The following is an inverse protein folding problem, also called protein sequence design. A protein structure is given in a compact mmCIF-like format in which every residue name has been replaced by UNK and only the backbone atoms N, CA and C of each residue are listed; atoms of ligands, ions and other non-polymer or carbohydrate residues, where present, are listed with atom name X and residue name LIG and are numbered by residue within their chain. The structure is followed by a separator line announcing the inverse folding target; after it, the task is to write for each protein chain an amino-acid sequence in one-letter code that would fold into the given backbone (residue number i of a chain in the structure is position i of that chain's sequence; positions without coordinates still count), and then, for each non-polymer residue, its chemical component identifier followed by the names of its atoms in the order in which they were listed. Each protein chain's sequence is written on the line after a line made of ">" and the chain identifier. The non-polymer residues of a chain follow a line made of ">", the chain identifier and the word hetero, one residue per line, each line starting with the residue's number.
data_IF_985481903409
#
_entry.id   IF_985481903409
#
_cell.length_a   1.000
_cell.length_b   1.000
_cell.length_c   1.000
_cell.angle_alpha   90.00
_cell.angle_beta   90.00
_cell.angle_gamma   90.00
#
_symmetry.space_group_name_H-M   'P 1'
#
loop_
_entity.id
_entity.type
_entity.pdbx_description
1 polymer ?
#
# COMPACT_ATOMS: atom_id res chain seq x y z
N UNK A 1 -15.54 -2.38 2.24
CA UNK A 1 -14.91 -3.25 3.17
C UNK A 1 -14.16 -3.02 4.44
N UNK A 2 -14.73 -3.38 5.41
CA UNK A 2 -14.16 -2.98 7.27
C UNK A 2 -13.94 -4.00 7.36
N UNK A 3 -12.34 -3.03 8.04
CA UNK A 3 -11.10 -4.09 8.34
C UNK A 3 -11.12 -4.28 9.58
N UNK A 4 -11.88 -3.54 10.66
CA UNK A 4 -11.93 -3.51 12.12
C UNK A 4 -12.93 -2.65 12.48
N UNK A 5 -14.19 -3.26 13.32
CA UNK A 5 -15.16 -2.64 13.67
C UNK A 5 -14.55 -2.05 15.43
N UNK A 6 -13.84 -1.17 15.50
CA UNK A 6 -13.29 -0.66 16.07
C UNK A 6 -12.17 -1.92 17.26
N UNK A 7 -12.09 -2.70 17.14
CA UNK A 7 -11.72 -3.95 17.88
C UNK A 7 -12.83 -4.67 18.60
N UNK A 8 -14.23 -4.73 18.34
CA UNK A 8 -15.19 -5.49 18.84
C UNK A 8 -14.95 -6.78 17.98
N UNK A 9 -15.38 -7.72 18.58
CA UNK A 9 -15.08 -9.18 17.91
C UNK A 9 -16.77 -9.24 18.23
N UNK A 10 -17.02 -8.75 17.13
CA UNK A 10 -19.13 -9.35 17.39
C UNK A 10 -19.10 -10.68 16.51
N UNK A 11 -18.11 -11.43 16.09
CA UNK A 11 -18.55 -12.90 15.58
C UNK A 11 -17.46 -14.06 16.15
N UNK A 12 -17.48 -15.08 17.00
CA UNK A 12 -17.02 -15.76 17.07
C UNK A 12 -16.67 -17.24 16.34
N UNK A 13 -17.59 -17.21 15.26
CA UNK A 13 -16.87 -18.49 14.40
C UNK A 13 -15.66 -18.49 13.65
N UNK A 14 -14.98 -19.51 13.72
CA UNK A 14 -13.86 -19.64 13.69
C UNK A 14 -13.40 -19.36 11.98
N UNK A 15 -14.05 -19.84 11.12
CA UNK A 15 -14.51 -19.72 9.82
C UNK A 15 -14.27 -18.69 9.19
N UNK A 16 -15.41 -17.33 9.23
CA UNK A 16 -15.81 -16.13 9.28
C UNK A 16 -14.59 -15.47 9.65
N UNK A 17 -13.53 -15.74 10.88
CA UNK A 17 -12.46 -15.06 10.82
C UNK A 17 -10.97 -15.44 10.22
N UNK A 18 -10.91 -16.90 9.20
CA UNK A 18 -10.28 -17.10 8.32
C UNK A 18 -10.27 -16.13 7.71
N UNK A 19 -11.14 -16.30 6.94
CA UNK A 19 -12.19 -15.86 6.03
C UNK A 19 -11.29 -14.25 5.72
N UNK A 20 -11.48 -13.47 6.75
CA UNK A 20 -11.41 -12.13 7.05
C UNK A 20 -9.68 -12.08 7.25
N UNK A 21 -8.96 -12.89 7.23
CA UNK A 21 -7.75 -12.45 7.40
C UNK A 21 -7.08 -12.91 6.45
N UNK A 22 -7.73 -13.57 5.27
CA UNK A 22 -7.00 -13.92 4.25
C UNK A 22 -7.11 -13.04 3.55
N UNK A 23 -8.49 -12.37 3.32
CA UNK A 23 -8.78 -11.24 2.63
C UNK A 23 -8.42 -9.61 2.99
N UNK A 24 -7.64 -9.72 4.56
CA UNK A 24 -7.09 -8.86 4.96
C UNK A 24 -5.34 -8.77 4.38
N UNK A 25 -5.18 -10.13 4.36
CA UNK A 25 -3.84 -10.43 4.15
C UNK A 25 -3.49 -9.92 2.12
N UNK A 26 -4.49 -9.70 1.45
CA UNK A 26 -4.99 -9.47 0.09
C UNK A 26 -4.82 -8.15 0.02
N UNK A 27 -5.31 -7.45 0.66
CA UNK A 27 -5.93 -6.01 1.05
C UNK A 27 -4.39 -5.35 1.01
N UNK A 28 -3.36 -5.98 2.33
CA UNK A 28 -2.56 -5.63 2.98
C UNK A 28 -1.61 -5.75 2.14
N UNK A 29 -1.16 -6.94 1.17
CA UNK A 29 -0.07 -6.92 0.08
C UNK A 29 -0.56 -5.89 -1.15
N UNK A 30 -1.58 -5.26 -1.45
CA UNK A 30 -1.90 -4.78 -2.23
C UNK A 30 -1.72 -3.17 -2.14
N UNK A 31 -2.11 -2.89 -0.68
CA UNK A 31 -1.43 -1.23 -0.14
C UNK A 31 0.01 -1.63 0.34
N UNK A 32 0.68 -2.42 0.39
CA UNK A 32 1.73 -2.66 -0.12
C UNK A 32 2.51 -2.39 -0.95
N UNK A 33 2.31 -2.89 -2.14
CA UNK A 33 2.66 -2.83 -3.14
C UNK A 33 2.39 -1.50 -3.79
N UNK A 34 0.93 -0.87 -4.09
CA UNK A 34 1.00 0.58 -4.17
C UNK A 34 1.80 1.69 -3.58
N UNK A 35 2.07 1.21 -2.47
CA UNK A 35 3.16 2.24 -1.84
C UNK A 35 4.67 2.21 -2.28
N UNK A 36 4.83 0.96 -2.20
CA UNK A 36 6.36 0.67 -3.28
C UNK A 36 6.55 1.42 -4.60
N UNK A 37 5.59 1.57 -5.02
CA UNK A 37 5.47 2.02 -6.70
C UNK A 37 5.75 3.40 -6.79
N UNK A 38 4.55 3.73 -5.60
CA UNK A 38 4.43 5.28 -5.25
C UNK A 38 5.85 5.99 -5.03
N UNK A 39 6.76 5.13 -4.36
CA UNK A 39 7.75 5.54 -3.75
C UNK A 39 8.69 5.46 -4.76
N UNK A 40 8.88 4.32 -5.66
CA UNK A 40 10.12 4.64 -6.66
C UNK A 40 9.60 5.51 -7.56
N UNK A 41 8.39 5.71 -7.94
CA UNK A 41 8.41 7.10 -8.76
C UNK A 41 8.92 8.33 -8.78
N UNK A 42 8.72 8.60 -7.31
CA UNK A 42 9.31 9.54 -6.44
C UNK A 42 10.33 9.73 -6.31
N UNK A 43 11.19 8.68 -6.00
CA UNK A 43 12.91 8.40 -6.15
C UNK A 43 12.36 8.77 -7.48
N UNK A 44 12.38 8.66 -8.40
CA UNK A 44 12.99 8.86 -9.82
C UNK A 44 12.43 9.56 -10.43
N UNK A 45 11.52 10.72 -9.88
CA UNK A 45 11.01 11.77 -10.45
C UNK A 45 12.03 13.09 -9.27
N UNK A 46 12.90 12.43 -8.28
CA UNK A 46 13.69 13.55 -7.62
C UNK A 46 15.48 13.08 -8.34
N UNK A 47 15.42 12.03 -9.08
CA UNK A 47 16.92 11.85 -9.73
C UNK A 47 16.50 12.75 -11.44
N UNK A 48 15.53 12.81 -12.05
CA UNK A 48 15.27 13.56 -12.93
C UNK A 48 15.54 14.86 -12.62
N UNK A 49 15.41 15.45 -11.98
CA UNK A 49 15.42 16.58 -11.15
C UNK A 49 17.05 17.13 -11.06
N UNK A 50 17.49 15.98 -11.76
CA UNK A 50 18.93 15.71 -10.85
C UNK A 50 19.99 15.93 -9.58
N UNK A 51 18.67 16.04 -8.62
CA UNK A 51 19.64 15.43 -6.98
C UNK A 51 20.17 14.08 -6.85
N UNK A 52 21.32 14.10 -6.10
CA UNK A 52 22.00 13.07 -6.03
C UNK A 52 21.06 12.04 -5.38
N UNK A 53 20.99 10.77 -5.62
CA UNK A 53 20.31 9.72 -4.72
C UNK A 53 21.22 8.74 -4.45
N UNK A 54 21.60 8.67 -3.44
CA UNK A 54 22.41 7.52 -2.72
C UNK A 54 21.88 6.39 -2.22
N UNK A 55 22.23 5.01 -1.59
CA UNK A 55 22.04 4.02 -1.41
C UNK A 55 21.73 3.89 0.49
N UNK A 56 22.54 4.96 0.96
CA UNK A 56 21.78 5.86 2.56
C UNK A 56 21.42 6.77 2.57
N UNK A 57 20.49 7.33 1.54
CA UNK A 57 19.54 7.88 1.62
C UNK A 57 18.12 7.24 1.62
N UNK A 58 18.71 6.21 0.32
CA UNK A 58 17.25 5.10 0.35
C UNK A 58 17.20 4.45 1.61
N UNK A 59 18.10 3.94 2.72
CA UNK A 59 18.04 3.73 3.54
C UNK A 59 17.80 4.23 4.68
N UNK A 60 17.77 5.38 4.76
CA UNK A 60 17.00 6.49 6.04
C UNK A 60 15.40 6.75 5.46
N UNK A 61 15.10 6.17 4.22
CA UNK A 61 13.66 6.60 3.87
C UNK A 61 12.76 5.87 5.08
N UNK A 62 11.61 6.59 5.84
CA UNK A 62 11.03 6.17 5.88
C UNK A 62 9.31 6.48 5.39
N UNK A 63 9.12 5.53 5.14
CA UNK A 63 7.64 5.48 4.67
C UNK A 63 6.60 6.35 5.79
N UNK A 64 6.20 7.95 5.09
CA UNK A 64 5.58 8.66 5.77
C UNK A 64 3.78 8.08 5.44
N UNK A 65 3.19 8.30 6.62
CA UNK A 65 1.66 7.85 6.15
C UNK A 65 0.95 9.23 5.42
N UNK A 66 0.70 9.02 4.77
CA UNK A 66 -0.02 9.82 3.83
C UNK A 66 -1.29 9.96 3.68
N UNK A 67 -2.21 10.67 3.45
CA UNK A 67 -3.64 10.51 3.37
C UNK A 67 -4.54 9.15 2.63
N UNK A 68 -3.55 8.78 2.10
CA UNK A 68 -4.02 7.81 1.40
C UNK A 68 -4.16 6.52 1.84
N UNK A 69 -3.50 6.18 3.01
CA UNK A 69 -3.66 4.87 4.20
C UNK A 69 -5.32 5.00 5.37
N UNK A 70 -5.69 4.35 4.89
CA UNK A 70 -7.03 4.82 6.37
C UNK A 70 -6.70 3.32 6.75
N UNK A 71 -6.32 3.35 8.33
CA UNK A 71 -6.16 2.06 9.04
C UNK A 71 -7.65 1.44 9.62
N UNK A 72 -8.57 2.62 9.40
CA UNK A 72 -9.80 2.66 9.51
C UNK A 72 -10.66 3.17 8.27
N UNK A 73 -11.98 2.13 7.37
CA UNK A 73 -12.82 2.27 6.74
C UNK A 73 -12.98 1.90 5.70
N UNK A 74 -13.49 2.10 4.38
CA UNK A 74 -13.59 1.16 3.12
C UNK A 74 -12.33 1.19 2.36
N UNK A 75 -11.59 1.11 1.21
CA UNK A 75 -10.81 1.49 0.72
C UNK A 75 -12.37 1.28 -0.44
N UNK A 76 -12.09 1.99 -1.68
CA UNK A 76 -12.42 1.59 -2.56
C UNK A 76 -11.91 1.70 -3.74
N UNK A 77 -11.91 0.17 -4.58
CA UNK A 77 -10.86 -0.61 -5.32
C UNK A 77 -11.71 0.55 -6.73
N UNK A 78 -10.24 1.03 -7.31
CA UNK A 78 -10.45 1.82 -8.71
C UNK A 78 -9.97 0.47 -9.60
N UNK A 79 -11.13 -0.36 -10.22
CA UNK A 79 -10.51 -1.23 -11.34
C UNK A 79 -10.81 -0.63 -12.29
N UNK A 80 -11.14 0.56 -12.98
CA UNK A 80 -11.02 1.49 -14.12
C UNK A 80 -9.42 1.64 -14.74
N UNK A 81 -8.73 2.12 -13.48
CA UNK A 81 -7.89 2.49 -13.63
C UNK A 81 -6.41 1.58 -13.84
N UNK A 82 -5.88 0.94 -15.04
CA UNK A 82 -4.94 0.22 -15.47
C UNK A 82 -3.37 0.95 -14.61
N UNK A 83 -3.18 0.28 -13.62
CA UNK A 83 -1.55 0.79 -13.34
C UNK A 83 -0.69 0.58 -14.58
N UNK A 84 0.35 1.77 -14.87
CA UNK A 84 1.76 1.43 -15.26
C UNK A 84 1.68 0.40 -15.28
N UNK A 85 2.21 -0.60 -16.50
CA UNK A 85 3.13 -2.01 -16.49
C UNK A 85 4.43 -1.85 -15.71
N UNK A 86 5.35 -2.47 -14.97
CA UNK A 86 6.06 -3.03 -14.25
C UNK A 86 7.27 -2.72 -14.49
N UNK A 87 7.62 -3.11 -15.99
CA UNK A 87 8.33 -2.63 -16.42
C UNK A 87 8.97 -1.23 -16.78
N UNK A 88 7.67 -0.35 -17.37
CA UNK A 88 8.11 1.27 -17.13
C UNK A 88 7.74 1.99 -15.70
N UNK A 89 7.25 1.48 -15.04
CA UNK A 89 7.44 1.67 -13.41
C UNK A 89 9.18 1.64 -12.59
N UNK A 90 9.69 0.71 -13.86
CA UNK A 90 11.02 0.37 -13.43
C UNK A 90 12.38 0.84 -14.45
N UNK A 91 11.88 1.10 -15.60
CA UNK A 91 12.71 1.82 -16.49
C UNK A 91 13.32 3.24 -16.05
#
# INVERSE_FOLDING_TARGET
>A
MFFTKAGLITDKDPLEQEKRMHYLDLVANAIILQNTIDLSQAIQAVRDQGFPVTTELIAGLSAYLTSKIKRYGDYILDMLTKPLPFEEIMA
#
